data_IF_902300313350
#
_entry.id   IF_902300313350
#
_cell.length_a   1.000
_cell.length_b   1.000
_cell.length_c   1.000
_cell.angle_alpha   90.00
_cell.angle_beta   90.00
_cell.angle_gamma   90.00
#
_symmetry.space_group_name_H-M   'P 1'
#
loop_
_entity.id
_entity.type
_entity.pdbx_description
1 polymer ?
#
# COMPACT_ATOMS: atom_id res chain seq x y z
N UNK A 1 3.43 -9.61 -16.26
CA UNK A 1 4.62 -8.70 -15.44
C UNK A 1 4.17 -8.24 -14.38
N UNK A 2 4.53 -7.57 -13.34
CA UNK A 2 3.46 -7.21 -12.49
C UNK A 2 4.15 -5.31 -12.30
N UNK A 3 2.84 -5.04 -12.00
CA UNK A 3 2.82 -3.92 -11.80
C UNK A 3 2.26 -3.23 -10.00
N UNK A 4 3.28 -2.69 -9.86
CA UNK A 4 3.33 -1.83 -8.37
C UNK A 4 3.06 -0.48 -8.53
N UNK A 5 1.91 -0.42 -7.96
CA UNK A 5 1.30 1.38 -7.74
C UNK A 5 0.88 1.43 -5.99
N UNK A 6 0.95 2.87 -5.62
CA UNK A 6 1.16 3.76 -4.55
C UNK A 6 0.23 4.86 -4.95
N UNK A 7 -0.66 4.79 -3.76
CA UNK A 7 -1.82 5.80 -3.62
C UNK A 7 -1.45 6.22 -2.37
N UNK A 8 -0.94 7.97 -2.11
CA UNK A 8 -0.34 8.59 -1.30
C UNK A 8 -1.51 9.60 -0.95
N UNK A 9 -2.17 9.60 0.55
CA UNK A 9 -3.73 10.51 0.80
C UNK A 9 -2.86 11.38 2.20
N UNK A 10 -2.98 12.05 2.48
CA UNK A 10 -2.38 13.47 3.52
C UNK A 10 -3.64 13.52 4.11
N UNK A 11 -3.88 13.59 5.28
CA UNK A 11 -4.71 14.08 6.20
C UNK A 11 -5.99 13.28 6.67
N UNK A 12 -5.68 12.18 5.43
CA UNK A 12 -6.69 10.45 6.38
C UNK A 12 -5.99 9.72 7.53
N UNK A 13 -6.86 10.14 8.36
CA UNK A 13 -7.01 9.22 9.38
C UNK A 13 -8.11 8.35 9.72
N UNK A 14 -7.36 7.23 9.58
CA UNK A 14 -8.67 6.29 9.58
C UNK A 14 -8.26 5.05 11.15
N UNK A 15 -9.34 4.70 11.20
CA UNK A 15 -9.09 3.51 12.53
C UNK A 15 -8.82 2.21 11.91
N UNK A 16 -7.88 1.80 12.45
CA UNK A 16 -6.67 0.95 12.30
C UNK A 16 -7.74 -0.31 11.26
N UNK A 17 -8.92 -0.90 12.07
CA UNK A 17 -9.79 -1.77 11.63
C UNK A 17 -10.64 -1.69 10.23
N UNK A 18 -10.40 -0.29 9.59
CA UNK A 18 -10.81 0.06 8.51
C UNK A 18 -9.33 -0.55 7.80
N UNK A 19 -8.44 0.22 7.63
CA UNK A 19 -7.05 0.04 7.09
C UNK A 19 -6.75 -1.56 7.15
N UNK A 20 -7.00 -2.17 7.68
CA UNK A 20 -7.14 -3.77 7.57
C UNK A 20 -8.02 -4.75 6.49
N UNK A 21 -9.49 -4.02 6.98
CA UNK A 21 -10.29 -4.07 5.80
C UNK A 21 -9.78 -3.59 4.80
N UNK A 22 -9.53 -2.52 4.14
CA UNK A 22 -9.21 -2.27 2.82
C UNK A 22 -8.27 -2.86 2.46
N UNK A 23 -7.22 -3.60 3.49
CA UNK A 23 -6.14 -4.37 2.58
C UNK A 23 -6.44 -5.79 2.53
N UNK A 24 -6.89 -6.13 3.04
CA UNK A 24 -7.79 -7.37 3.17
C UNK A 24 -8.78 -7.46 1.97
N UNK A 25 -9.48 -6.40 1.54
CA UNK A 25 -10.33 -6.49 0.53
C UNK A 25 -9.72 -5.75 -0.69
N UNK A 26 -8.41 -5.23 -0.42
CA UNK A 26 -7.71 -5.48 -1.65
C UNK A 26 -7.06 -6.38 -2.49
N UNK A 27 -6.22 -7.30 -1.20
CA UNK A 27 -6.06 -8.77 -1.64
C UNK A 27 -6.82 -9.83 -2.01
N UNK A 28 -8.07 -9.24 -2.05
CA UNK A 28 -9.06 -10.83 -2.65
C UNK A 28 -9.77 -10.16 -3.77
N UNK A 29 -8.94 -8.97 -4.35
CA UNK A 29 -9.57 -8.52 -5.78
C UNK A 29 -8.83 -9.26 -6.84
N UNK A 30 -9.33 -10.05 -7.81
CA UNK A 30 -8.69 -10.70 -9.26
C UNK A 30 -7.46 -9.81 -9.43
N UNK A 31 -6.38 -10.74 -9.92
CA UNK A 31 -5.24 -9.71 -10.93
C UNK A 31 -3.75 -9.00 -9.43
N UNK A 32 -4.83 -8.79 -8.41
CA UNK A 32 -3.99 -8.25 -7.25
C UNK A 32 -3.12 -9.72 -6.43
N UNK A 33 -2.29 -9.29 -6.28
CA UNK A 33 -0.65 -10.14 -5.56
C UNK A 33 -0.41 -10.12 -4.28
N UNK A 34 -0.44 -8.60 -4.14
CA UNK A 34 -0.20 -8.35 -2.65
C UNK A 34 -0.50 -6.76 -2.51
N UNK A 35 -1.12 -6.30 -1.29
CA UNK A 35 -1.45 -5.34 -1.03
C UNK A 35 -0.98 -4.31 0.52
N UNK A 36 -0.25 -3.45 0.37
CA UNK A 36 -0.16 -2.43 1.70
C UNK A 36 -1.14 -1.56 2.26
N UNK A 37 -1.68 -1.62 3.50
CA UNK A 37 -2.54 -0.33 3.63
C UNK A 37 -1.97 0.07 5.19
N UNK A 38 -1.29 1.15 5.09
CA UNK A 38 -0.94 1.74 6.58
C UNK A 38 -0.22 3.30 6.56
N UNK A 39 -0.54 3.55 7.66
CA UNK A 39 0.78 5.20 7.87
C UNK A 39 2.05 5.14 7.40
N UNK A 40 2.50 6.19 6.95
CA UNK A 40 3.55 6.77 6.68
C UNK A 40 4.96 6.49 7.26
N UNK A 41 4.40 6.00 8.52
CA UNK A 41 5.67 5.76 9.29
C UNK A 41 6.88 4.89 9.47
N UNK A 42 7.76 5.55 9.77
CA UNK A 42 9.64 4.52 9.57
C UNK A 42 9.10 3.34 9.42
N UNK A 43 8.64 2.85 10.34
CA UNK A 43 8.66 1.58 10.42
C UNK A 43 7.50 0.38 9.80
N UNK A 44 6.24 1.22 9.10
CA UNK A 44 5.55 1.04 8.07
C UNK A 44 6.23 0.74 6.49
N UNK A 45 7.07 1.73 6.34
CA UNK A 45 7.96 2.40 5.26
C UNK A 45 8.81 0.64 5.33
N UNK A 46 9.20 0.49 6.16
CA UNK A 46 10.53 -1.12 6.72
C UNK A 46 9.31 -1.97 6.23
N UNK A 47 8.41 -2.41 6.72
CA UNK A 47 7.42 -3.20 6.46
C UNK A 47 7.18 -3.32 4.79
N UNK A 48 6.66 -2.50 4.19
CA UNK A 48 6.45 -2.66 3.22
C UNK A 48 7.88 -2.98 2.19
N UNK A 49 9.00 -2.47 2.79
CA UNK A 49 10.15 -2.99 1.76
C UNK A 49 10.40 -4.44 1.86
N UNK A 50 10.37 -4.57 3.33
CA UNK A 50 10.21 -6.34 2.92
C UNK A 50 9.63 -7.06 2.55
N UNK A 51 8.33 -6.60 2.30
CA UNK A 51 7.28 -6.82 1.14
C UNK A 51 7.33 -6.68 -0.08
N UNK A 52 8.57 -6.10 -0.44
CA UNK A 52 8.94 -5.69 -2.01
C UNK A 52 7.90 -4.89 -2.79
N UNK A 53 6.85 -3.66 -1.72
CA UNK A 53 5.91 -2.47 -1.87
C UNK A 53 5.93 -1.68 -1.80
N UNK A 54 7.89 -1.34 -1.06
CA UNK A 54 8.13 0.30 -1.18
C UNK A 54 7.91 0.88 -1.87
N UNK A 55 7.31 1.27 -3.02
CA UNK A 55 7.50 2.65 -4.03
C UNK A 55 8.46 4.00 -3.68
N UNK A 56 8.87 4.55 -4.90
CA UNK A 56 9.65 5.68 -4.33
C UNK A 56 8.62 6.97 -3.73
N UNK A 57 7.25 6.87 -4.04
CA UNK A 57 5.93 7.63 -3.83
C UNK A 57 6.00 7.15 -2.60
N UNK A 58 6.02 5.86 -2.03
CA UNK A 58 5.47 5.80 -0.38
C UNK A 58 6.85 5.69 0.89
N UNK A 59 8.21 6.02 -0.16
CA UNK A 59 9.11 6.48 0.36
C UNK A 59 9.34 7.71 1.09
N UNK A 60 9.08 8.62 0.23
CA UNK A 60 8.91 10.34 0.49
C UNK A 60 7.68 10.80 1.14
N UNK A 61 6.58 9.79 1.28
CA UNK A 61 5.34 10.31 2.30
C UNK A 61 5.61 10.65 3.97
N UNK A 62 4.91 11.55 4.20
CA UNK A 62 5.25 11.68 5.55
C UNK A 62 4.55 10.86 6.57
N UNK A 63 4.91 10.92 7.65
CA UNK A 63 4.39 9.87 9.17
C UNK A 63 2.98 9.54 9.02
N UNK A 64 1.96 11.06 8.72
CA UNK A 64 0.90 11.16 9.04
C UNK A 64 -0.05 10.50 7.42
N UNK A 65 0.76 10.69 6.73
CA UNK A 65 0.28 9.86 5.17
C UNK A 65 -0.41 8.41 5.50
N UNK A 66 -1.61 8.47 4.80
CA UNK A 66 -1.84 7.10 4.65
C UNK A 66 -1.55 6.94 3.43
N UNK A 67 -0.62 5.67 2.87
CA UNK A 67 -0.07 4.74 2.53
C UNK A 67 -1.16 3.60 1.99
N UNK A 68 -1.34 3.85 0.84
CA UNK A 68 -2.39 2.72 -0.33
C UNK A 68 -1.39 1.86 -1.35
N UNK A 69 -0.93 0.52 -1.24
CA UNK A 69 0.30 0.51 -2.14
C UNK A 69 -0.37 -1.26 -2.42
N UNK A 70 -0.56 -1.16 -3.70
CA UNK A 70 -1.09 -2.50 -4.39
C UNK A 70 0.26 -2.87 -5.38
N UNK A 71 0.36 -3.98 -5.16
CA UNK A 71 0.86 -5.49 -6.44
C UNK A 71 0.01 -6.28 -7.11
N UNK A 72 -0.02 -5.43 -8.38
CA UNK A 72 -0.73 -6.22 -9.47
C UNK A 72 -0.45 -7.41 -10.56
N UNK A 73 -1.37 -8.32 -11.03
CA UNK A 73 -0.44 -8.70 -12.30
C UNK A 73 -0.72 -8.05 -13.51
N UNK A 74 0.14 -7.60 -14.15
CA UNK A 74 -0.15 -6.39 -15.18
C UNK A 74 -0.71 -6.94 -16.60
N UNK A 75 -1.90 -6.87 -16.98
CA UNK A 75 -2.82 -7.13 -17.83
C UNK A 75 -2.30 -6.82 -19.40
N UNK A 76 -1.58 -5.91 -19.25
CA UNK A 76 -0.66 -5.51 -20.42
C UNK A 76 -0.54 -7.18 -21.27
N UNK A 77 -1.23 -7.82 -22.36
CA UNK A 77 -1.29 -8.16 -23.38
C UNK A 77 -1.66 -7.13 -25.13
#
# INVERSE_FOLDING_TARGET
MTVTRAEIRSGAYYDSVILMQLQRSLAALPGIRDAGVMMGTQANKDVLAQSNLLTPEAQAAAADDLLIVIQAQDDAS
#
